data_IF_184398831288
#
_entry.id   IF_184398831288
#
_cell.length_a   1.000
_cell.length_b   1.000
_cell.length_c   1.000
_cell.angle_alpha   90.00
_cell.angle_beta   90.00
_cell.angle_gamma   90.00
#
_symmetry.space_group_name_H-M   'P 1'
#
loop_
_entity.id
_entity.type
_entity.pdbx_description
1 polymer ?
#
# COMPACT_ATOMS: atom_id res chain seq x y z
N UNK A 1 14.68 6.46 -26.06
CA UNK A 1 15.35 5.70 -24.67
C UNK A 1 14.98 6.07 -24.35
N UNK A 2 15.17 7.16 -23.23
CA UNK A 2 14.83 8.16 -22.18
C UNK A 2 13.11 8.21 -21.95
N UNK A 3 12.74 8.22 -23.15
CA UNK A 3 10.88 8.30 -23.26
C UNK A 3 10.59 6.51 -23.20
N UNK A 4 11.10 5.93 -22.89
CA UNK A 4 10.96 4.21 -22.62
C UNK A 4 10.38 4.36 -20.94
N UNK A 5 11.29 5.15 -20.56
CA UNK A 5 11.10 5.35 -18.77
C UNK A 5 10.52 5.90 -18.29
N UNK A 6 10.27 7.52 -18.94
CA UNK A 6 9.04 8.01 -19.52
C UNK A 6 7.95 7.86 -19.04
N UNK A 7 7.63 6.85 -20.05
CA UNK A 7 6.20 5.95 -20.78
C UNK A 7 6.01 5.11 -19.28
N UNK A 8 6.96 4.44 -19.18
CA UNK A 8 6.32 3.51 -18.00
C UNK A 8 6.04 3.92 -17.09
N UNK A 9 6.92 5.48 -16.34
CA UNK A 9 6.33 6.08 -14.99
C UNK A 9 5.26 6.87 -15.08
N UNK A 10 4.82 7.19 -16.33
CA UNK A 10 3.60 8.34 -16.63
C UNK A 10 2.53 6.78 -16.78
N UNK A 11 2.76 5.97 -17.38
CA UNK A 11 1.73 4.52 -17.44
C UNK A 11 1.51 4.01 -16.08
N UNK A 12 2.39 4.05 -15.07
CA UNK A 12 2.91 3.77 -13.80
C UNK A 12 1.81 4.60 -12.59
N UNK A 13 1.88 6.00 -13.25
CA UNK A 13 1.09 6.92 -12.32
C UNK A 13 -0.17 6.65 -12.70
N UNK A 14 -0.60 6.98 -14.15
CA UNK A 14 -2.56 6.64 -14.69
C UNK A 14 -3.17 5.27 -14.16
N UNK A 15 -1.78 4.26 -13.84
CA UNK A 15 -2.44 2.89 -12.75
C UNK A 15 -2.72 3.40 -11.57
N UNK A 16 -2.17 3.87 -10.90
CA UNK A 16 -1.94 4.67 -9.49
C UNK A 16 -3.03 5.09 -9.23
N UNK A 17 -3.41 6.23 -10.37
CA UNK A 17 -4.79 7.27 -10.09
C UNK A 17 -5.90 6.54 -9.98
N UNK A 18 -6.04 6.12 -11.46
CA UNK A 18 -7.08 5.01 -11.26
C UNK A 18 -7.27 3.78 -9.75
N UNK A 19 -5.91 3.69 -9.72
CA UNK A 19 -6.46 2.49 -7.98
C UNK A 19 -6.94 3.54 -7.38
N UNK A 20 -6.55 4.95 -7.03
CA UNK A 20 -6.64 5.17 -5.40
C UNK A 20 -8.18 5.89 -5.94
N UNK A 21 -8.53 6.68 -7.15
CA UNK A 21 -9.79 6.80 -7.45
C UNK A 21 -11.32 5.19 -7.20
N UNK A 22 -10.61 4.22 -7.23
CA UNK A 22 -11.51 3.12 -7.10
C UNK A 22 -11.47 2.56 -5.81
N UNK A 23 -10.48 2.62 -4.89
CA UNK A 23 -9.98 2.59 -3.65
C UNK A 23 -10.36 3.45 -2.94
N UNK A 24 -10.59 4.64 -3.16
CA UNK A 24 -11.79 5.80 -2.34
C UNK A 24 -13.27 5.70 -2.20
N UNK A 25 -13.73 4.79 -2.94
CA UNK A 25 -14.97 4.44 -3.25
C UNK A 25 -15.05 2.90 -2.48
N UNK A 26 -14.54 1.81 -2.36
CA UNK A 26 -14.66 0.71 -2.29
C UNK A 26 -13.37 -0.12 -2.21
N UNK A 27 -12.75 -1.05 -0.86
CA UNK A 27 -11.65 -1.01 -0.22
C UNK A 27 -11.70 -2.85 -1.23
N UNK A 28 -12.23 -3.13 -1.83
CA UNK A 28 -11.97 -3.87 -2.60
C UNK A 28 -12.89 -3.86 -4.06
N UNK A 29 -11.90 -4.19 -4.90
CA UNK A 29 -12.88 -4.75 -6.66
C UNK A 29 -12.21 -5.50 -7.30
N UNK A 30 -12.83 -5.95 -8.07
CA UNK A 30 -12.54 -7.99 -8.72
C UNK A 30 -11.15 -7.46 -9.84
N UNK A 31 -10.74 -6.02 -10.19
CA UNK A 31 -9.75 -6.13 -11.21
C UNK A 31 -8.39 -5.77 -10.12
N UNK A 32 -8.14 -5.58 -8.99
CA UNK A 32 -7.11 -5.17 -8.43
C UNK A 32 -5.84 -6.38 -8.28
N UNK A 33 -6.03 -7.53 -8.61
CA UNK A 33 -5.17 -8.65 -8.73
C UNK A 33 -4.19 -7.93 -9.84
N UNK A 34 -5.38 -7.77 -11.17
CA UNK A 34 -4.57 -7.27 -12.73
C UNK A 34 -4.08 -5.82 -12.46
N UNK A 35 -4.53 -4.81 -11.17
CA UNK A 35 -3.85 -3.70 -10.95
C UNK A 35 -2.40 -4.00 -10.81
N UNK A 36 -2.34 -4.46 -9.44
CA UNK A 36 -0.98 -5.32 -9.01
C UNK A 36 -0.50 -5.68 -9.74
N UNK A 37 -0.74 -6.84 -10.30
CA UNK A 37 0.15 -7.09 -11.13
C UNK A 37 0.56 -5.98 -12.85
N UNK A 38 0.01 -5.33 -13.16
CA UNK A 38 0.98 -4.15 -13.98
C UNK A 38 1.43 -3.39 -13.61
N UNK A 39 1.75 -3.19 -11.92
CA UNK A 39 2.53 -2.40 -11.33
C UNK A 39 3.58 -3.14 -10.94
N UNK A 40 3.32 -4.34 -10.82
CA UNK A 40 4.61 -4.92 -10.89
C UNK A 40 5.51 -5.16 -12.19
N UNK A 41 5.29 -5.14 -13.24
CA UNK A 41 6.01 -5.02 -14.57
C UNK A 41 5.80 -3.59 -15.03
N UNK A 42 5.40 -2.73 -14.77
CA UNK A 42 6.01 -1.44 -14.84
C UNK A 42 7.36 -0.39 -13.91
N UNK A 43 7.31 -1.29 -12.72
CA UNK A 43 8.09 -0.81 -11.81
C UNK A 43 9.44 -2.10 -12.05
N UNK A 44 9.75 -3.10 -12.68
CA UNK A 44 10.03 -3.98 -12.92
C UNK A 44 11.08 -3.53 -14.34
N UNK A 45 9.81 -2.38 -15.26
CA UNK A 45 10.62 -2.12 -16.38
C UNK A 45 11.55 -0.64 -16.44
N UNK A 46 10.69 0.13 -15.08
CA UNK A 46 11.21 1.32 -14.82
C UNK A 46 13.08 1.18 -14.08
N UNK A 47 13.03 -0.15 -13.52
CA UNK A 47 14.09 -0.41 -12.52
C UNK A 47 15.42 -1.04 -14.05
N UNK A 48 15.17 -1.69 -14.79
CA UNK A 48 15.43 -2.16 -15.67
C UNK A 48 16.13 -1.32 -16.41
N UNK A 49 15.34 -0.53 -17.12
CA UNK A 49 15.77 1.21 -17.64
C UNK A 49 17.01 2.14 -16.99
N UNK A 50 16.58 2.47 -15.55
CA UNK A 50 17.43 3.18 -14.51
C UNK A 50 18.56 2.19 -14.49
N UNK A 51 18.53 1.24 -14.24
CA UNK A 51 20.04 -0.17 -13.96
C UNK A 51 20.81 0.45 -15.35
N UNK A 52 19.85 0.15 -16.58
CA UNK A 52 21.23 0.51 -18.18
C UNK A 52 21.45 1.59 -18.22
N UNK A 53 20.93 2.59 -17.71
CA UNK A 53 21.22 3.88 -17.90
C UNK A 53 22.48 4.43 -16.73
N UNK A 54 22.37 3.72 -15.60
CA UNK A 54 23.89 3.65 -14.75
C UNK A 54 24.78 3.28 -15.39
N UNK A 55 24.61 1.77 -16.10
CA UNK A 55 25.81 0.84 -16.34
C UNK A 55 26.43 1.83 -17.99
N UNK A 56 25.58 2.76 -18.55
CA UNK A 56 26.11 3.56 -20.10
C UNK A 56 26.90 4.80 -19.22
N UNK A 57 26.64 5.62 -18.56
CA UNK A 57 26.90 6.35 -17.51
C UNK A 57 26.76 6.47 -15.95
N UNK A 58 28.18 6.09 -15.15
CA UNK A 58 28.14 6.00 -13.89
C UNK A 58 27.54 6.88 -13.05
N UNK A 59 27.97 8.02 -13.23
CA UNK A 59 27.97 9.00 -12.56
C UNK A 59 27.01 10.20 -13.09
N UNK A 60 26.94 10.42 -13.94
CA UNK A 60 26.21 11.59 -14.29
C UNK A 60 25.14 11.14 -15.83
N UNK A 61 24.34 10.51 -15.46
CA UNK A 61 23.10 9.57 -16.85
C UNK A 61 22.48 11.09 -17.01
N UNK A 62 22.22 11.52 -16.13
CA UNK A 62 20.70 12.07 -16.04
C UNK A 62 21.43 14.21 -16.61
N UNK A 63 22.81 13.83 -15.92
CA UNK A 63 23.11 15.74 -16.73
C UNK A 63 23.40 15.39 -18.16
N UNK A 64 23.87 14.30 -18.89
CA UNK A 64 23.58 14.20 -20.23
C UNK A 64 22.23 13.96 -21.09
N UNK A 65 21.43 14.39 -20.30
CA UNK A 65 20.27 14.25 -21.13
C UNK A 65 19.98 15.93 -21.34
N UNK A 66 19.42 16.11 -22.57
CA UNK A 66 19.50 17.20 -22.73
C UNK A 66 17.83 18.38 -21.87
N UNK A 67 17.96 19.29 -21.85
CA UNK A 67 17.35 19.78 -21.06
C UNK A 67 15.57 19.71 -20.80
N UNK A 68 15.18 19.76 -22.19
CA UNK A 68 13.62 18.93 -22.30
C UNK A 68 13.97 17.88 -22.17
N UNK A 69 14.56 16.81 -22.44
CA UNK A 69 14.22 15.50 -21.70
C UNK A 69 14.25 15.34 -20.19
N UNK A 70 15.28 16.12 -19.56
CA UNK A 70 15.28 16.26 -18.14
C UNK A 70 14.26 16.62 -17.02
N UNK A 71 13.58 17.87 -18.09
CA UNK A 71 12.48 18.43 -17.19
C UNK A 71 11.45 17.28 -17.81
N UNK A 72 11.23 16.56 -18.47
CA UNK A 72 10.01 16.04 -18.89
C UNK A 72 10.19 14.89 -17.90
N UNK A 73 11.30 14.17 -17.67
CA UNK A 73 11.78 12.79 -16.59
C UNK A 73 11.51 13.04 -15.11
N UNK A 74 12.07 14.76 -14.66
CA UNK A 74 11.46 15.42 -13.64
C UNK A 74 10.20 15.62 -12.78
N UNK A 75 9.01 15.84 -14.63
CA UNK A 75 7.84 15.60 -14.14
C UNK A 75 6.96 14.14 -13.89
N UNK A 76 7.59 13.86 -15.02
CA UNK A 76 7.10 11.70 -14.51
C UNK A 76 7.66 11.78 -13.13
N UNK A 77 8.71 11.85 -12.83
CA UNK A 77 9.24 11.49 -11.59
C UNK A 77 8.12 11.83 -10.16
N UNK A 78 7.88 13.47 -10.34
CA UNK A 78 6.97 14.05 -9.50
C UNK A 78 5.80 13.74 -9.40
N UNK A 79 5.13 13.32 -10.70
CA UNK A 79 3.92 12.32 -10.98
C UNK A 79 3.64 11.70 -10.17
N UNK A 80 4.62 10.47 -10.44
CA UNK A 80 4.81 9.11 -9.97
C UNK A 80 5.12 9.11 -8.94
N UNK A 81 5.79 10.29 -7.67
CA UNK A 81 5.89 10.18 -6.49
C UNK A 81 4.49 10.52 -5.85
N UNK A 82 3.69 11.88 -6.48
CA UNK A 82 2.33 12.30 -6.01
C UNK A 82 1.46 11.11 -5.94
N UNK A 83 1.35 10.44 -7.05
CA UNK A 83 0.05 9.86 -6.79
C UNK A 83 0.40 7.98 -6.02
N UNK A 84 1.53 7.70 -6.02
CA UNK A 84 2.00 6.96 -4.95
C UNK A 84 1.73 7.38 -3.39
N UNK A 85 2.16 8.23 -3.11
CA UNK A 85 1.61 9.06 -1.85
C UNK A 85 0.04 8.77 -1.30
N UNK A 86 -0.78 9.59 -2.90
CA UNK A 86 -1.97 9.40 -2.01
C UNK A 86 -2.72 8.08 -2.18
N UNK A 87 -1.88 7.00 -2.85
CA UNK A 87 -2.64 5.32 -2.65
C UNK A 87 -2.50 4.89 -1.55
N UNK A 88 -0.60 5.03 -1.21
CA UNK A 88 -0.23 4.51 0.15
C UNK A 88 -1.43 5.36 1.38
N UNK A 89 -1.73 6.48 1.41
CA UNK A 89 -2.44 7.21 2.46
C UNK A 89 -4.04 6.55 2.29
N UNK A 90 -4.50 6.03 1.27
CA UNK A 90 -5.85 5.69 0.75
C UNK A 90 -5.94 3.70 1.80
N UNK A 91 -4.81 3.34 1.58
CA UNK A 91 -4.44 1.95 2.11
C UNK A 91 -4.22 2.42 3.81
N UNK A 92 -3.50 2.94 3.92
CA UNK A 92 -3.02 3.33 5.47
C UNK A 92 -4.31 3.47 5.89
N UNK A 93 -5.11 4.37 5.32
CA UNK A 93 -6.65 4.73 6.17
C UNK A 93 -7.58 3.14 6.02
N UNK A 94 -7.75 2.46 5.35
CA UNK A 94 -8.27 1.15 5.33
C UNK A 94 -7.67 0.40 6.27
N UNK A 95 -6.39 0.29 6.40
CA UNK A 95 -5.82 -0.66 7.36
C UNK A 95 -6.23 -0.17 8.66
N UNK A 96 -6.23 0.90 8.98
CA UNK A 96 -6.72 1.54 10.26
C UNK A 96 -8.09 1.40 10.54
N UNK A 97 -9.49 1.52 9.77
CA UNK A 97 -10.53 1.37 9.57
C UNK A 97 -10.94 -0.23 10.51
N UNK A 98 -9.49 -1.29 9.35
CA UNK A 98 -9.99 -2.78 9.55
C UNK A 98 -10.09 -2.86 10.64
N UNK A 99 -8.67 -2.36 11.43
CA UNK A 99 -8.38 -2.82 12.62
C UNK A 99 -9.08 -1.74 13.71
N UNK A 100 -9.52 -1.22 13.56
CA UNK A 100 -11.35 -0.42 14.64
C UNK A 100 -12.44 -1.53 14.34
N UNK A 101 -12.49 -1.90 13.20
CA UNK A 101 -13.39 -2.84 13.10
C UNK A 101 -13.53 -4.34 13.80
N UNK A 102 -12.60 -4.47 13.83
CA UNK A 102 -11.87 -6.15 14.34
C UNK A 102 -11.97 -5.74 15.75
N UNK A 103 -11.19 -4.60 16.40
CA UNK A 103 -11.60 -4.22 17.98
C UNK A 103 -12.95 -4.26 18.23
N UNK A 104 -13.44 -3.29 17.61
CA UNK A 104 -14.95 -3.50 17.94
C UNK A 104 -15.90 -4.63 17.71
N UNK A 105 -15.72 -5.96 17.37
CA UNK A 105 -15.99 -6.91 16.96
C UNK A 105 -15.82 -7.46 17.90
N UNK A 106 -13.90 -7.84 18.22
CA UNK A 106 -13.94 -8.59 19.87
C UNK A 106 -14.59 -7.95 20.80
N UNK A 107 -14.57 -6.80 21.15
CA UNK A 107 -15.42 -6.15 22.66
C UNK A 107 -17.05 -6.90 22.35
N UNK A 108 -17.73 -6.89 20.62
CA UNK A 108 -18.79 -7.36 21.19
C UNK A 108 -18.91 -8.68 21.26
N UNK A 109 -17.75 -9.48 21.05
CA UNK A 109 -17.82 -11.24 20.97
C UNK A 109 -17.38 -11.29 22.98
N UNK A 110 -16.23 -10.55 23.32
CA UNK A 110 -16.30 -10.49 24.53
C UNK A 110 -17.08 -9.91 25.41
N UNK A 111 -18.46 -9.21 25.13
CA UNK A 111 -19.51 -8.81 25.82
C UNK A 111 -20.77 -9.98 25.86
N UNK A 112 -20.68 -10.35 24.69
CA UNK A 112 -21.54 -11.14 24.72
C UNK A 112 -21.18 -13.04 24.94
N UNK A 113 -19.91 -13.60 25.39
CA UNK A 113 -19.71 -14.92 25.68
C UNK A 113 -19.10 -14.41 27.13
N UNK A 114 -19.17 -13.54 27.78
CA UNK A 114 -18.63 -13.33 29.58
C UNK A 114 -16.89 -13.10 29.52
N UNK A 115 -16.12 -12.76 30.03
CA UNK A 115 -14.92 -12.80 30.64
C UNK A 115 -13.94 -13.80 30.14
N UNK A 116 -13.80 -14.25 28.77
CA UNK A 116 -13.27 -15.16 28.01
C UNK A 116 -12.50 -13.95 27.31
N UNK A 117 -11.43 -13.53 27.33
CA UNK A 117 -10.37 -13.05 26.03
C UNK A 117 -10.05 -13.75 24.49
N UNK A 118 -11.12 -13.14 23.67
CA UNK A 118 -11.48 -13.49 22.04
C UNK A 118 -10.68 -12.20 21.26
N UNK A 119 -9.69 -12.88 20.66
CA UNK A 119 -9.34 -12.56 19.65
C UNK A 119 -9.76 -12.63 18.48
N UNK A 120 -9.86 -11.79 17.58
CA UNK A 120 -10.23 -11.91 16.00
C UNK A 120 -8.76 -12.39 15.12
N UNK A 121 -8.96 -13.36 14.47
CA UNK A 121 -8.03 -13.32 13.90
C UNK A 121 -7.68 -12.89 12.48
N UNK A 122 -6.68 -12.85 11.52
CA UNK A 122 -6.90 -11.88 10.26
C UNK A 122 -7.69 -12.88 8.80
N UNK A 123 -7.95 -13.86 9.27
CA UNK A 123 -8.35 -15.25 8.67
C UNK A 123 -10.19 -15.21 8.85
N UNK A 124 -10.66 -14.47 9.89
CA UNK A 124 -12.45 -13.90 10.32
C UNK A 124 -12.36 -15.46 11.29
N UNK A 125 -11.81 -15.81 11.96
CA UNK A 125 -11.72 -16.97 13.37
C UNK A 125 -11.70 -16.25 14.29
N UNK A 126 -12.23 -16.85 14.96
CA UNK A 126 -12.33 -16.22 16.61
C UNK A 126 -11.45 -17.39 17.31
N UNK A 127 -10.18 -16.47 17.60
CA UNK A 127 -9.32 -17.34 18.36
C UNK A 127 -9.99 -17.20 19.94
N UNK A 128 -10.42 -18.06 21.12
CA UNK A 128 -10.10 -17.75 22.63
C UNK A 128 -9.06 -18.72 22.89
N UNK A 129 -8.16 -17.46 23.50
CA UNK A 129 -6.94 -18.37 24.63
C UNK A 129 -8.50 -19.20 25.78
N UNK A 130 -8.17 -20.55 25.97
CA UNK A 130 -8.43 -20.80 27.16
C UNK A 130 -7.91 -21.05 28.40
N UNK A 131 -7.45 -19.94 28.48
CA UNK A 131 -7.17 -19.35 29.84
C UNK A 131 -8.27 -18.06 30.43
N UNK A 132 -8.32 -18.79 31.99
CA UNK A 132 -9.35 -17.83 32.51
C UNK A 132 -8.42 -16.35 32.45
N UNK A 133 -9.16 -15.63 32.42
CA UNK A 133 -8.54 -13.88 32.89
C UNK A 133 -8.37 -14.03 34.18
N UNK A 134 -7.11 -13.31 34.44
CA UNK A 134 -7.01 -13.21 36.05
C UNK A 134 -7.75 -12.59 36.94
N UNK A 135 -8.11 -13.26 37.58
CA UNK A 135 -9.34 -12.11 38.25
C UNK A 135 -8.40 -11.43 39.36
N UNK A 136 -8.93 -10.04 39.54
CA UNK A 136 -8.13 -9.27 40.36
C UNK A 136 -8.71 -9.39 41.25
N UNK A 137 -8.46 -10.15 42.24
CA UNK A 137 -9.11 -9.96 43.84
C UNK A 137 -8.58 -8.86 44.54
N UNK A 138 -9.41 -7.52 44.68
CA UNK A 138 -9.58 -6.24 45.27
C UNK A 138 -9.58 -6.86 46.76
N UNK A 139 -8.85 -7.12 47.49
CA UNK A 139 -8.94 -7.19 49.01
C UNK A 139 -8.01 -6.20 49.52
N UNK A 140 -9.55 -5.27 50.27
CA UNK A 140 -9.59 -4.34 50.90
C UNK A 140 -9.77 -4.95 52.46
N UNK A 141 -8.40 -5.04 53.21
CA UNK A 141 -8.18 -5.23 54.86
C UNK A 141 -9.10 -4.58 55.40
#
# INVERSE_FOLDING_TARGET
MTEQLIDAMVSLTHIMEEESDRLGRAPYFPELPEIAQAKLRLTGRIEAEVARMKREAPDDWAERLDPETRETLAEASRGLRDASAVNARILARQIELSVEMMGAIAAEAQRLTGSRSMTYGACGGLGGMDAPAPISINARL
#
